data_IF_141784938626
#
_entry.id   IF_141784938626
#
_cell.length_a   1.000
_cell.length_b   1.000
_cell.length_c   1.000
_cell.angle_alpha   90.00
_cell.angle_beta   90.00
_cell.angle_gamma   90.00
#
_symmetry.space_group_name_H-M   'P 1'
#
loop_
_entity.id
_entity.type
_entity.pdbx_description
1 polymer ?
#
# COMPACT_ATOMS: atom_id res chain seq x y z
N UNK A 1 -21.97 24.49 -13.01
CA UNK A 1 -21.34 23.49 -14.04
C UNK A 1 -20.24 22.60 -13.37
N UNK A 2 -20.19 20.99 -12.64
CA UNK A 2 -19.96 20.43 -12.25
C UNK A 2 -18.54 19.87 -13.19
N UNK A 3 -17.56 20.38 -13.52
CA UNK A 3 -16.51 19.24 -14.12
C UNK A 3 -16.72 18.17 -13.44
N UNK A 4 -16.42 17.08 -13.97
CA UNK A 4 -16.67 15.77 -13.84
C UNK A 4 -14.79 15.12 -14.38
N UNK A 5 -14.29 15.80 -13.14
CA UNK A 5 -12.20 15.08 -13.22
C UNK A 5 -12.54 13.58 -13.44
N UNK A 6 -12.36 13.38 -14.80
CA UNK A 6 -12.53 12.06 -15.01
C UNK A 6 -11.04 11.80 -15.42
N UNK A 7 -10.45 11.19 -14.39
CA UNK A 7 -9.08 11.07 -13.84
C UNK A 7 -8.32 10.49 -14.52
N UNK A 8 -7.22 10.62 -15.43
CA UNK A 8 -6.46 9.32 -16.32
C UNK A 8 -6.53 8.46 -15.75
N UNK A 9 -7.21 7.40 -16.19
CA UNK A 9 -7.28 5.80 -15.86
C UNK A 9 -6.02 5.23 -16.19
N UNK A 10 -5.36 4.80 -15.26
CA UNK A 10 -4.24 3.95 -14.91
C UNK A 10 -4.21 2.46 -15.22
N UNK A 11 -3.77 1.45 -16.24
CA UNK A 11 -3.63 0.02 -16.15
C UNK A 11 -2.38 -0.08 -15.41
N UNK A 12 -2.46 -1.08 -14.32
CA UNK A 12 -1.34 -1.36 -13.61
C UNK A 12 -1.33 -2.86 -13.95
N UNK A 13 -0.20 -3.49 -14.52
CA UNK A 13 -0.26 -5.02 -14.49
C UNK A 13 1.13 -5.20 -13.91
N UNK A 14 0.90 -6.68 -12.76
CA UNK A 14 1.71 -7.26 -11.85
C UNK A 14 2.03 -8.59 -13.05
N UNK A 15 2.83 -9.19 -12.88
CA UNK A 15 3.24 -11.05 -13.19
C UNK A 15 4.15 -11.12 -11.95
N UNK A 16 3.72 -12.55 -11.32
CA UNK A 16 4.28 -13.66 -10.55
C UNK A 16 4.54 -14.62 -11.41
N UNK A 17 5.61 -15.35 -11.00
CA UNK A 17 6.22 -16.38 -11.56
C UNK A 17 6.71 -17.02 -10.50
N UNK A 18 6.83 -18.61 -10.76
CA UNK A 18 7.68 -19.43 -9.49
C UNK A 18 6.82 -18.98 -8.30
N UNK A 19 8.06 -19.48 -6.85
CA UNK A 19 7.17 -19.51 -5.66
C UNK A 19 6.25 -18.19 -5.47
N UNK A 20 6.33 -16.98 -5.87
CA UNK A 20 5.78 -16.23 -5.28
C UNK A 20 3.90 -16.21 -6.44
N UNK A 21 4.27 -16.68 -7.34
CA UNK A 21 3.02 -17.26 -7.92
C UNK A 21 1.96 -18.37 -7.27
N UNK A 22 2.71 -19.06 -6.34
CA UNK A 22 2.34 -20.37 -5.92
C UNK A 22 1.33 -19.92 -4.45
N UNK A 23 2.58 -18.70 -3.99
CA UNK A 23 1.95 -18.21 -2.58
C UNK A 23 0.54 -17.15 -2.95
N UNK A 24 0.80 -16.77 -3.91
CA UNK A 24 -0.90 -16.25 -4.55
C UNK A 24 -1.96 -17.01 -4.74
N UNK A 25 -1.71 -18.43 -5.22
CA UNK A 25 -2.92 -19.03 -5.11
C UNK A 25 -2.96 -19.92 -3.63
N UNK A 26 -2.14 -20.09 -2.87
CA UNK A 26 -2.52 -20.67 -1.47
C UNK A 26 -3.00 -19.13 -0.79
N UNK A 27 -2.77 -17.65 -1.07
CA UNK A 27 -3.39 -16.27 -0.86
C UNK A 27 -5.45 -15.98 -0.83
N UNK A 28 -5.02 -16.61 -2.57
CA UNK A 28 -6.85 -16.60 -3.55
C UNK A 28 -7.65 -17.39 -2.29
N UNK A 29 -7.09 -19.26 -2.16
CA UNK A 29 -7.51 -19.84 -1.51
C UNK A 29 -7.85 -19.14 -0.14
N UNK A 30 -7.43 -19.08 0.53
CA UNK A 30 -7.53 -18.33 2.19
C UNK A 30 -8.29 -16.99 1.89
N UNK A 31 -8.10 -16.90 1.39
CA UNK A 31 -9.53 -15.37 1.14
C UNK A 31 -10.72 -15.52 0.57
N UNK A 32 -10.62 -17.26 -0.06
CA UNK A 32 -11.82 -17.63 -0.52
C UNK A 32 -12.62 -16.79 -2.05
N UNK A 33 -10.98 -16.39 -2.55
CA UNK A 33 -11.71 -15.76 -4.04
C UNK A 33 -12.54 -16.56 -4.68
N UNK A 34 -12.39 -17.82 -4.66
CA UNK A 34 -13.70 -18.48 -6.11
C UNK A 34 -14.84 -18.45 -5.09
N UNK A 35 -15.49 -18.04 -4.62
CA UNK A 35 -16.23 -17.64 -4.62
C UNK A 35 -17.23 -16.38 -5.35
N UNK A 36 -16.06 -15.32 -5.56
CA UNK A 36 -16.35 -14.35 -5.88
C UNK A 36 -16.00 -13.76 -6.97
N UNK A 37 -14.92 -14.44 -7.68
CA UNK A 37 -14.35 -13.97 -9.39
C UNK A 37 -14.48 -15.21 -10.01
N UNK A 38 -14.62 -15.09 -11.11
CA UNK A 38 -14.77 -16.38 -12.42
C UNK A 38 -13.80 -16.99 -13.52
N UNK A 39 -12.92 -15.73 -13.37
CA UNK A 39 -11.63 -15.55 -14.20
C UNK A 39 -10.30 -15.45 -13.38
N UNK A 40 -9.11 -15.57 -13.70
CA UNK A 40 -8.15 -15.32 -13.22
C UNK A 40 -7.81 -13.61 -13.10
N UNK A 41 -7.96 -13.27 -14.63
CA UNK A 41 -7.60 -12.01 -14.48
C UNK A 41 -8.73 -10.51 -13.26
N UNK A 42 -10.00 -11.39 -12.98
CA UNK A 42 -10.76 -10.81 -12.05
C UNK A 42 -10.14 -11.44 -10.34
N UNK A 43 -9.56 -12.14 -10.78
CA UNK A 43 -8.49 -12.90 -9.39
C UNK A 43 -7.66 -12.01 -8.81
N UNK A 44 -6.90 -11.67 -10.00
CA UNK A 44 -5.68 -10.84 -9.83
C UNK A 44 -6.39 -9.04 -10.10
N UNK A 45 -7.14 -8.61 -10.49
CA UNK A 45 -7.37 -7.44 -9.88
C UNK A 45 -8.13 -7.03 -8.76
N UNK A 46 -8.74 -7.92 -8.37
CA UNK A 46 -9.42 -7.87 -6.86
C UNK A 46 -8.37 -7.87 -6.12
N UNK A 47 -7.09 -9.18 -6.15
CA UNK A 47 -6.25 -8.48 -4.56
C UNK A 47 -5.11 -8.18 -5.39
N UNK A 48 -4.90 -7.12 -6.53
CA UNK A 48 -4.40 -5.93 -6.34
C UNK A 48 -5.35 -4.88 -5.65
N UNK A 49 -6.58 -4.49 -5.66
CA UNK A 49 -7.34 -3.65 -5.16
C UNK A 49 -7.08 -4.06 -3.98
N UNK A 50 -7.12 -4.88 -3.66
CA UNK A 50 -7.14 -5.59 -1.90
C UNK A 50 -6.05 -4.87 -1.17
N UNK A 51 -4.63 -5.32 -1.71
CA UNK A 51 -3.48 -5.12 -1.16
C UNK A 51 -3.69 -3.53 -1.29
N UNK A 52 -3.90 -2.77 -2.47
CA UNK A 52 -3.35 -1.32 -2.42
C UNK A 52 -4.56 -0.82 -1.17
N UNK A 53 -5.75 -0.89 -0.96
CA UNK A 53 -6.34 -1.16 0.28
C UNK A 53 -6.04 -1.29 1.45
N UNK A 54 -5.17 -2.69 1.91
CA UNK A 54 -4.45 -2.99 2.85
C UNK A 54 -3.31 -2.05 3.14
N UNK A 55 -2.93 -1.93 1.97
CA UNK A 55 -1.86 -1.08 2.51
C UNK A 55 -2.19 0.82 2.42
N UNK A 56 -2.92 0.85 2.03
CA UNK A 56 -3.53 2.44 2.54
C UNK A 56 -4.03 2.76 4.06
N UNK A 57 -4.81 1.46 4.36
CA UNK A 57 -5.20 1.31 6.06
C UNK A 57 -4.28 1.09 6.65
N UNK A 58 -3.26 -0.01 6.65
CA UNK A 58 -2.32 0.42 7.41
C UNK A 58 -1.23 1.69 7.21
N UNK A 59 -1.18 2.48 6.27
CA UNK A 59 0.16 4.08 6.21
C UNK A 59 -1.10 4.38 7.47
N UNK A 60 -2.54 4.75 7.28
CA UNK A 60 -3.54 5.49 8.59
C UNK A 60 -3.71 5.40 9.72
N UNK A 61 -3.58 3.95 9.89
CA UNK A 61 -3.19 3.50 11.29
C UNK A 61 -1.72 3.67 11.64
N UNK A 62 -0.72 3.31 11.23
CA UNK A 62 0.38 3.69 11.78
C UNK A 62 0.37 5.52 11.88
N UNK A 63 0.08 6.24 11.06
CA UNK A 63 0.18 7.87 11.15
C UNK A 63 -0.38 7.77 12.26
N UNK A 64 -1.73 7.16 12.19
CA UNK A 64 -2.62 7.65 13.67
C UNK A 64 -2.23 7.24 14.76
N UNK A 65 -1.82 5.53 14.98
CA UNK A 65 -1.26 5.33 16.29
C UNK A 65 0.29 6.07 16.54
N UNK A 66 1.44 6.53 15.59
CA UNK A 66 2.46 6.65 16.53
C UNK A 66 2.90 8.45 15.91
N UNK A 67 1.67 8.77 15.48
CA UNK A 67 1.75 10.49 14.92
C UNK A 67 2.81 10.80 13.78
N UNK A 68 3.96 9.91 13.69
CA UNK A 68 4.57 9.85 12.42
C UNK A 68 4.44 9.75 11.02
N UNK A 69 5.40 10.05 10.08
CA UNK A 69 5.25 9.86 9.00
C UNK A 69 5.06 8.34 8.71
N UNK A 70 4.56 7.89 7.81
CA UNK A 70 4.88 6.36 7.76
C UNK A 70 6.05 6.09 6.60
N UNK A 71 7.31 4.83 6.90
CA UNK A 71 8.30 4.34 6.53
C UNK A 71 8.50 4.80 4.76
N UNK A 72 9.74 5.12 4.28
CA UNK A 72 9.92 4.97 3.53
C UNK A 72 9.79 3.84 2.50
N UNK A 73 10.03 3.68 1.29
CA UNK A 73 10.04 2.33 0.29
C UNK A 73 10.46 1.50 0.89
N UNK A 74 11.89 2.27 1.01
CA UNK A 74 13.56 1.69 0.88
C UNK A 74 13.43 1.01 2.33
N UNK A 75 12.78 1.52 3.19
CA UNK A 75 12.95 0.78 4.85
C UNK A 75 11.76 -0.18 4.85
N UNK A 76 10.68 0.33 4.55
CA UNK A 76 9.24 -0.70 4.55
C UNK A 76 9.89 -2.40 3.82
N UNK A 77 10.49 -1.73 2.17
CA UNK A 77 11.02 -3.12 1.81
C UNK A 77 11.62 -3.69 2.50
N UNK A 78 12.99 -3.61 3.09
CA UNK A 78 13.81 -3.88 4.17
C UNK A 78 13.59 -4.60 5.33
N UNK A 79 12.37 -3.92 5.73
CA UNK A 79 11.64 -5.22 6.81
C UNK A 79 10.82 -6.29 6.64
N UNK A 80 10.37 -5.68 5.34
CA UNK A 80 9.37 -6.74 4.64
C UNK A 80 9.91 -8.17 4.23
N UNK A 81 11.45 -7.73 3.57
CA UNK A 81 12.82 -8.88 3.52
C UNK A 81 12.78 -9.55 4.86
N UNK A 82 12.89 -9.24 5.85
CA UNK A 82 13.61 -9.66 7.09
C UNK A 82 14.90 -9.10 7.20
N UNK A 83 15.28 -8.05 6.52
CA UNK A 83 16.52 -7.29 7.14
C UNK A 83 16.63 -6.34 8.38
N UNK A 84 17.27 -7.26 9.12
CA UNK A 84 17.49 -5.97 10.83
C UNK A 84 17.10 -4.57 10.43
N UNK A 85 15.99 -4.18 11.25
CA UNK A 85 15.65 -3.20 11.42
C UNK A 85 17.12 -2.30 11.87
N UNK A 86 18.11 -1.97 11.14
CA UNK A 86 18.97 -0.94 11.70
C UNK A 86 17.83 0.39 11.35
N UNK A 87 17.56 0.84 12.50
CA UNK A 87 17.09 2.05 12.89
C UNK A 87 17.94 3.31 12.94
N UNK A 88 18.48 3.71 11.75
CA UNK A 88 18.74 4.85 11.44
C UNK A 88 17.59 5.71 12.12
N UNK A 89 17.76 7.21 13.04
CA UNK A 89 17.29 7.99 12.83
C UNK A 89 16.66 8.90 11.51
N UNK A 90 15.99 8.84 10.69
CA UNK A 90 15.51 9.31 9.37
C UNK A 90 15.00 10.86 10.11
N UNK A 91 15.72 11.50 9.85
CA UNK A 91 15.78 13.34 10.65
C UNK A 91 14.79 13.52 10.89
N UNK A 92 13.67 13.54 12.25
CA UNK A 92 12.68 14.19 12.12
C UNK A 92 12.75 15.81 11.25
N UNK A 93 12.08 15.69 10.35
CA UNK A 93 11.86 17.03 9.74
C UNK A 93 10.67 17.31 10.57
N UNK A 94 10.70 17.92 11.65
CA UNK A 94 9.99 18.58 12.47
C UNK A 94 9.70 19.83 11.87
N UNK A 95 8.39 19.96 10.44
CA UNK A 95 7.92 21.14 9.66
C UNK A 95 7.29 21.83 10.73
N UNK A 96 8.01 23.20 11.30
CA UNK A 96 7.18 23.75 12.09
C UNK A 96 6.42 24.67 11.14
N UNK A 97 5.08 24.53 10.88
CA UNK A 97 4.12 25.19 10.29
C UNK A 97 4.10 26.53 11.67
N UNK A 98 4.82 27.67 10.82
CA UNK A 98 4.58 29.24 11.54
C UNK A 98 3.51 29.19 10.92
N UNK A 99 2.83 29.74 12.07
CA UNK A 99 1.60 30.47 12.20
C UNK A 99 1.91 32.17 11.94
N UNK A 100 1.66 32.14 10.20
CA UNK A 100 1.74 33.87 10.35
C UNK A 100 0.47 34.73 10.91
N UNK A 101 1.29 35.63 12.09
CA UNK A 101 -0.03 36.58 12.31
C UNK A 101 -0.05 37.44 11.25
N UNK A 102 -1.59 37.77 11.01
CA UNK A 102 -1.81 38.86 10.25
C UNK A 102 -2.68 39.60 11.17
N UNK A 103 -2.18 40.62 11.91
CA UNK A 103 -3.07 41.91 11.79
C UNK A 103 -4.41 42.35 11.27
#
# INVERSE_FOLDING_TARGET
>A
MNKLTHGRVKRIHAEFRGDDAVELDILEATLRLGDVVRTRIEADTVLTRLAYKALYRSIEEYCHKTGQRYPTYRTLLGYLEGAPIESEPDAVRVVSIAKEAGR
#
